data_IF_567746945160
#
_entry.id   IF_567746945160
#
_cell.length_a   1.000
_cell.length_b   1.000
_cell.length_c   1.000
_cell.angle_alpha   90.00
_cell.angle_beta   90.00
_cell.angle_gamma   90.00
#
_symmetry.space_group_name_H-M   'P 1'
#
loop_
_entity.id
_entity.type
_entity.pdbx_description
1 polymer ?
#
# COMPACT_ATOMS: atom_id res chain seq x y z
N UNK A 1 13.35 18.32 -3.57
CA UNK A 1 11.97 17.98 -2.15
C UNK A 1 11.55 16.34 -3.19
N UNK A 2 11.14 15.26 -2.45
CA UNK A 2 10.64 13.81 -2.68
C UNK A 2 9.21 14.24 -2.18
N UNK A 3 8.25 13.48 -3.15
CA UNK A 3 6.65 13.62 -2.91
C UNK A 3 6.67 13.55 -1.31
N UNK A 4 6.67 11.99 -0.77
CA UNK A 4 6.76 12.45 0.43
C UNK A 4 6.99 13.34 1.52
N UNK A 5 8.21 14.14 1.33
CA UNK A 5 8.47 15.21 2.10
C UNK A 5 7.76 16.41 2.17
N UNK A 6 6.87 16.26 0.98
CA UNK A 6 6.02 17.36 0.82
C UNK A 6 4.58 17.23 1.25
N UNK A 7 4.16 15.74 1.28
CA UNK A 7 2.97 15.79 1.99
C UNK A 7 3.06 15.80 3.60
N UNK A 8 4.09 15.53 3.87
CA UNK A 8 4.42 15.65 5.20
C UNK A 8 4.90 17.06 5.64
N UNK A 9 5.13 17.87 5.05
CA UNK A 9 5.28 19.42 5.59
C UNK A 9 3.97 20.20 5.24
N UNK A 10 2.67 19.21 4.45
CA UNK A 10 1.35 20.09 4.56
C UNK A 10 0.47 19.28 5.79
N UNK A 11 1.00 18.75 6.73
CA UNK A 11 0.06 17.81 7.55
C UNK A 11 -0.62 16.53 7.19
N UNK A 12 -0.15 16.15 5.57
CA UNK A 12 -0.80 14.59 5.40
C UNK A 12 -0.32 13.69 5.93
N UNK A 13 -1.74 13.04 6.48
CA UNK A 13 -0.98 11.75 7.23
C UNK A 13 -0.61 10.61 6.39
N UNK A 14 0.45 10.16 6.36
CA UNK A 14 0.76 8.88 5.25
C UNK A 14 0.44 7.58 5.96
N UNK A 15 0.04 6.25 5.13
CA UNK A 15 -0.26 5.22 5.41
C UNK A 15 0.46 4.55 4.75
N UNK A 16 1.22 3.49 5.03
CA UNK A 16 2.26 2.77 4.32
C UNK A 16 2.31 1.08 4.65
N UNK A 17 3.24 0.62 3.50
CA UNK A 17 3.29 -0.84 3.90
C UNK A 17 4.67 -0.94 3.78
N UNK A 18 5.10 -2.11 4.29
CA UNK A 18 6.44 -2.28 5.24
C UNK A 18 7.89 -1.79 4.52
N UNK A 19 7.95 -2.22 3.54
CA UNK A 19 8.63 -1.72 2.67
C UNK A 19 9.18 -0.35 2.39
N UNK A 20 7.90 0.28 2.43
CA UNK A 20 7.48 2.05 2.35
C UNK A 20 7.85 2.41 3.42
N UNK A 21 7.01 1.78 3.86
CA UNK A 21 7.03 2.99 5.41
C UNK A 21 7.89 2.50 6.19
N UNK A 22 9.29 1.54 6.15
CA UNK A 22 10.53 1.63 6.73
C UNK A 22 11.41 2.64 5.80
N UNK A 23 11.21 2.89 4.60
CA UNK A 23 12.17 3.71 3.89
C UNK A 23 11.59 5.52 4.45
N UNK A 24 10.37 5.83 4.76
CA UNK A 24 9.71 6.59 5.11
C UNK A 24 10.34 7.06 6.32
N UNK A 25 10.31 6.23 7.16
CA UNK A 25 10.66 6.27 8.72
C UNK A 25 12.34 7.01 9.20
N UNK A 26 12.63 5.67 8.38
CA UNK A 26 14.63 6.24 7.98
C UNK A 26 14.98 7.85 7.56
N UNK A 27 14.22 8.29 6.37
CA UNK A 27 13.54 9.67 6.39
C UNK A 27 13.28 10.90 6.92
N UNK A 28 12.98 10.23 8.76
CA UNK A 28 12.29 10.94 9.38
C UNK A 28 11.30 11.22 9.32
N UNK A 29 9.89 11.09 8.31
CA UNK A 29 9.10 10.52 7.86
C UNK A 29 7.82 10.55 9.27
N UNK A 30 7.31 11.22 9.12
CA UNK A 30 5.67 10.43 10.19
C UNK A 30 4.67 9.44 9.06
N UNK A 31 5.26 8.10 9.63
CA UNK A 31 4.51 7.31 8.92
C UNK A 31 3.52 6.02 9.77
N UNK A 32 2.20 6.14 9.36
CA UNK A 32 1.35 4.97 9.65
C UNK A 32 1.43 3.41 8.97
N UNK A 33 2.27 2.76 9.60
CA UNK A 33 1.80 1.15 9.71
C UNK A 33 0.37 0.80 9.20
N UNK A 34 0.55 0.18 7.90
CA UNK A 34 -0.83 0.00 7.25
C UNK A 34 -1.32 -1.50 8.35
N UNK A 35 -0.82 -2.18 9.20
CA UNK A 35 -0.68 -3.15 10.07
C UNK A 35 -2.02 -2.40 11.66
N UNK A 36 -0.86 -1.22 11.89
CA UNK A 36 -0.93 -0.71 12.82
C UNK A 36 -2.47 0.06 12.11
N UNK A 37 -2.88 0.45 11.22
CA UNK A 37 -3.92 1.43 10.53
C UNK A 37 -5.14 0.78 10.90
N UNK A 38 -4.85 -0.91 10.23
CA UNK A 38 -5.98 -1.77 9.85
C UNK A 38 -6.41 -2.58 11.47
N UNK A 39 -5.28 -2.90 12.07
CA UNK A 39 -5.11 -3.52 13.35
C UNK A 39 -5.02 -5.05 12.64
N UNK A 40 -4.87 -5.24 11.91
CA UNK A 40 -4.71 -6.49 10.87
C UNK A 40 -3.31 -6.62 10.29
N UNK A 41 -2.51 -8.21 10.79
CA UNK A 41 -1.27 -8.48 10.72
C UNK A 41 -1.10 -8.99 8.90
N UNK A 42 0.44 -8.90 8.71
CA UNK A 42 0.59 -9.39 7.36
C UNK A 42 0.57 -10.80 7.06
N UNK A 43 -0.30 -10.77 5.96
CA UNK A 43 0.17 -12.27 6.31
C UNK A 43 0.42 -13.07 4.86
N UNK A 44 0.48 -14.49 4.66
CA UNK A 44 0.71 -15.33 3.46
C UNK A 44 2.06 -14.84 2.76
N UNK A 45 2.82 -14.32 3.42
CA UNK A 45 4.06 -13.90 2.83
C UNK A 45 4.31 -12.62 2.83
N UNK A 46 3.48 -11.83 3.17
CA UNK A 46 3.11 -10.47 2.59
C UNK A 46 2.37 -10.16 0.76
N UNK A 47 1.21 -11.28 0.96
CA UNK A 47 0.20 -11.08 -0.14
C UNK A 47 -0.88 -10.23 0.16
N UNK A 48 -0.82 -10.58 1.50
CA UNK A 48 -2.09 -9.80 1.88
C UNK A 48 -1.95 -8.91 2.92
N UNK A 49 -2.27 -7.41 2.23
CA UNK A 49 -1.99 -6.64 3.57
C UNK A 49 -2.14 -5.64 3.42
N UNK A 50 -3.45 -5.17 2.37
CA UNK A 50 -3.96 -4.24 1.85
C UNK A 50 -5.62 -4.36 2.12
N UNK A 51 -5.55 -5.70 1.94
CA UNK A 51 -7.45 -5.89 1.45
C UNK A 51 -8.22 -6.18 3.11
N UNK A 52 -8.28 -4.99 3.14
CA UNK A 52 -8.92 -4.68 4.40
C UNK A 52 -9.96 -3.66 4.03
N UNK A 53 -11.33 -3.75 4.97
CA UNK A 53 -12.63 -2.72 4.61
C UNK A 53 -12.16 -1.45 5.40
N UNK A 54 -10.76 -1.15 6.07
CA UNK A 54 -10.94 0.21 6.20
C UNK A 54 -9.70 0.90 5.22
N UNK A 55 -9.25 -0.16 4.54
CA UNK A 55 -8.90 0.47 3.28
C UNK A 55 -9.54 0.85 1.94
N UNK A 56 -10.25 -0.04 1.73
CA UNK A 56 -11.19 -0.44 0.57
C UNK A 56 -12.19 0.86 0.62
N UNK A 57 -13.11 0.89 2.10
CA UNK A 57 -14.05 1.61 1.92
C UNK A 57 -13.29 3.22 2.20
N UNK A 58 -12.22 3.03 2.63
CA UNK A 58 -11.76 4.82 2.72
C UNK A 58 -11.11 5.42 1.18
N UNK A 59 -11.00 4.32 0.25
CA UNK A 59 -11.11 4.52 -1.52
C UNK A 59 -12.40 4.37 -2.23
N UNK A 60 -12.90 3.93 -1.82
CA UNK A 60 -14.12 3.68 -2.90
C UNK A 60 -15.30 4.32 -2.11
N UNK A 61 -15.31 4.34 -0.94
CA UNK A 61 -17.20 5.24 -0.77
C UNK A 61 -17.19 6.35 -1.32
N UNK A 62 -18.21 6.71 -1.85
CA UNK A 62 -19.10 7.81 -1.82
C UNK A 62 -19.14 8.75 -0.96
N UNK A 63 -18.25 10.10 -0.41
CA UNK A 63 -18.64 11.26 0.87
C UNK A 63 -20.06 10.99 1.11
N UNK A 64 -20.40 11.67 0.00
CA UNK A 64 -21.96 11.86 0.22
C UNK A 64 -23.15 10.73 0.84
N UNK A 65 -23.00 9.80 0.52
CA UNK A 65 -23.37 8.67 0.16
C UNK A 65 -23.40 7.94 0.88
N UNK A 66 -22.24 7.46 1.80
CA UNK A 66 -21.42 6.30 2.71
C UNK A 66 -20.93 7.30 3.90
N UNK A 67 -21.18 8.19 4.09
CA UNK A 67 -20.74 8.99 5.60
C UNK A 67 -20.75 8.46 6.45
N UNK A 68 -22.60 7.73 6.85
CA UNK A 68 -22.79 7.37 8.02
C UNK A 68 -22.24 5.97 7.98
N UNK A 69 -21.85 5.49 7.25
CA UNK A 69 -21.51 3.68 7.04
C UNK A 69 -20.21 4.14 7.55
N UNK A 70 -19.62 4.80 6.84
CA UNK A 70 -18.05 4.98 7.08
C UNK A 70 -17.88 5.21 8.66
N UNK A 71 -18.86 6.25 9.30
CA UNK A 71 -18.47 6.86 10.20
C UNK A 71 -18.73 5.60 11.94
N UNK A 72 -20.04 4.58 11.15
CA UNK A 72 -20.02 3.58 11.57
C UNK A 72 -19.21 2.47 12.10
N UNK A 73 -18.76 2.45 10.76
CA UNK A 73 -17.48 1.48 10.76
C UNK A 73 -15.64 1.64 11.15
N UNK A 74 -15.49 3.22 11.69
CA UNK A 74 -14.60 3.94 12.01
C UNK A 74 -13.46 3.66 10.45
N UNK A 75 -14.02 3.77 9.55
CA UNK A 75 -13.57 4.17 7.96
C UNK A 75 -13.02 5.75 8.10
N UNK A 76 -12.04 5.69 7.62
CA UNK A 76 -11.27 7.14 7.66
C UNK A 76 -11.02 7.11 6.17
N UNK A 77 -11.47 8.36 5.84
CA UNK A 77 -11.30 8.68 3.96
C UNK A 77 -9.90 8.85 3.66
N UNK A 78 -9.54 7.92 2.51
CA UNK A 78 -8.25 8.10 1.84
C UNK A 78 -8.28 9.14 0.90
N UNK A 79 -7.39 10.31 0.55
CA UNK A 79 -7.48 11.06 -0.54
C UNK A 79 -6.59 11.08 -1.57
N UNK A 80 -5.43 10.26 -1.73
CA UNK A 80 -4.42 10.01 -2.58
C UNK A 80 -4.44 9.19 -2.21
N UNK A 81 -4.14 7.95 -3.66
CA UNK A 81 -3.38 6.50 -3.02
C UNK A 81 -2.04 6.72 -4.14
N UNK A 82 -0.82 6.63 -3.87
CA UNK A 82 0.36 6.02 -4.53
C UNK A 82 0.63 4.66 -4.51
N UNK A 83 0.26 4.24 -6.01
CA UNK A 83 1.36 2.72 -5.83
C UNK A 83 1.79 2.47 -7.21
N UNK A 84 3.19 1.96 -7.21
CA UNK A 84 3.52 1.67 -8.78
C UNK A 84 3.81 -0.03 -8.68
N UNK A 85 3.40 -0.21 -9.80
CA UNK A 85 3.35 -1.55 -10.17
C UNK A 85 4.41 -2.32 -10.95
N UNK A 86 4.81 -3.41 -10.32
CA UNK A 86 6.30 -3.96 -11.01
C UNK A 86 6.44 -4.10 -12.36
N UNK A 87 6.79 -3.57 -13.20
CA UNK A 87 6.65 -3.82 -14.52
C UNK A 87 6.75 -5.30 -15.30
N UNK A 88 5.74 -6.49 -14.92
CA UNK A 88 5.09 -7.47 -15.03
C UNK A 88 5.59 -8.11 -16.56
N UNK A 89 5.06 -7.05 -16.99
CA UNK A 89 5.23 -6.79 -18.71
C UNK A 89 6.66 -7.35 -19.15
N UNK A 90 7.65 -6.91 -18.63
CA UNK A 90 8.82 -7.23 -18.74
C UNK A 90 9.73 -8.53 -18.48
N UNK A 91 9.07 -9.31 -17.34
CA UNK A 91 9.47 -10.27 -17.12
C UNK A 91 9.13 -11.34 -17.86
N UNK A 92 7.50 -11.30 -18.15
CA UNK A 92 7.28 -12.42 -19.39
C UNK A 92 8.09 -12.47 -20.89
N UNK A 93 8.17 -11.14 -20.80
CA UNK A 93 9.11 -11.09 -22.03
C UNK A 93 10.43 -11.39 -22.69
N UNK A 94 10.87 -12.00 -21.48
CA UNK A 94 12.75 -13.05 -20.79
C UNK A 94 12.26 -14.48 -21.76
N UNK A 95 13.02 -14.43 -22.95
CA UNK A 95 12.91 -16.03 -23.15
C UNK A 95 12.78 -16.99 -22.59
N UNK A 96 13.34 -16.83 -21.32
CA UNK A 96 13.43 -17.94 -20.47
C UNK A 96 12.56 -18.36 -19.07
N UNK A 97 11.61 -17.23 -19.34
CA UNK A 97 10.35 -17.59 -18.02
C UNK A 97 9.62 -18.49 -17.91
N UNK A 98 10.05 -19.58 -17.89
CA UNK A 98 9.22 -20.94 -17.25
C UNK A 98 7.58 -20.36 -16.51
N UNK A 99 6.88 -21.36 -16.51
CA UNK A 99 5.46 -21.17 -15.91
C UNK A 99 5.49 -20.29 -14.08
N UNK A 100 6.42 -20.87 -13.68
CA UNK A 100 7.38 -20.74 -12.29
C UNK A 100 7.17 -19.58 -12.05
N UNK A 101 8.55 -19.23 -12.70
CA UNK A 101 9.18 -17.48 -12.50
C UNK A 101 8.02 -16.74 -12.94
N UNK A 102 6.90 -16.87 -14.18
CA UNK A 102 5.71 -16.07 -13.95
C UNK A 102 4.60 -15.75 -13.21
N UNK A 103 4.59 -16.87 -12.28
CA UNK A 103 3.40 -16.99 -10.77
C UNK A 103 3.93 -16.92 -9.68
N UNK A 104 5.47 -16.76 -9.40
CA UNK A 104 5.98 -16.33 -8.43
C UNK A 104 6.02 -14.52 -8.63
N UNK A 105 5.91 -14.37 -9.79
CA UNK A 105 6.09 -12.54 -10.42
C UNK A 105 4.60 -12.17 -10.00
N UNK A 106 3.53 -13.03 -9.96
CA UNK A 106 2.47 -12.33 -10.51
C UNK A 106 1.47 -12.02 -9.04
N UNK A 107 2.10 -12.61 -7.97
CA UNK A 107 1.70 -12.28 -6.64
C UNK A 107 2.62 -11.93 -5.49
N UNK A 108 3.71 -11.63 -5.98
CA UNK A 108 4.80 -10.85 -5.32
C UNK A 108 4.34 -9.39 -5.19
N UNK A 109 3.62 -8.74 -4.55
CA UNK A 109 3.86 -7.40 -3.73
C UNK A 109 5.32 -7.62 -2.99
N UNK A 110 6.49 -7.91 -3.15
CA UNK A 110 7.70 -7.73 -2.82
C UNK A 110 8.08 -6.17 -3.70
N UNK A 111 8.17 -5.25 -2.16
CA UNK A 111 8.82 -3.95 -1.87
C UNK A 111 9.95 -4.30 -2.21
N UNK A 112 11.13 -3.66 -3.25
CA UNK A 112 12.13 -4.00 -3.47
C UNK A 112 12.94 -4.04 -1.71
N UNK A 113 13.43 -5.25 -1.82
CA UNK A 113 14.67 -5.69 -0.55
C UNK A 113 15.63 -6.05 -1.70
N UNK A 114 16.19 -5.31 -1.87
CA UNK A 114 17.82 -5.32 -2.71
C UNK A 114 18.46 -4.45 -1.99
N UNK A 115 18.91 -5.58 -0.56
CA UNK A 115 20.30 -5.30 0.22
C UNK A 115 20.14 -6.54 1.06
#
# INVERSE_FOLDING_TARGET
MNLAESLNQHGVEIISTGGTAKTLDDAGLQVTGISTYTGFPEIMDGRVKTINPLVEGGILGLRDKHADDAKANNIRWIDLVVCNLYPFSKIISQADCGLMVAMDNFGHWRANYGS
#
